data_IF_101946138273
#
_entry.id   IF_101946138273
#
_cell.length_a   1.000
_cell.length_b   1.000
_cell.length_c   1.000
_cell.angle_alpha   90.00
_cell.angle_beta   90.00
_cell.angle_gamma   90.00
#
_symmetry.space_group_name_H-M   'P 1'
#
loop_
_entity.id
_entity.type
_entity.pdbx_description
1 polymer ?
#
# COMPACT_ATOMS: atom_id res chain seq x y z
N UNK A 1 31.74 58.02 -26.70
CA UNK A 1 31.04 57.25 -25.62
C UNK A 1 30.91 56.12 -26.23
N UNK A 2 30.82 54.76 -24.98
CA UNK A 2 30.88 53.75 -25.84
C UNK A 2 30.30 52.90 -24.36
N UNK A 3 28.84 52.56 -24.87
CA UNK A 3 27.82 52.30 -23.45
C UNK A 3 28.40 50.14 -23.66
N UNK A 4 28.55 49.96 -22.33
CA UNK A 4 28.91 48.63 -22.05
C UNK A 4 27.29 47.97 -21.75
N UNK A 5 27.00 47.12 -22.50
CA UNK A 5 25.30 46.11 -21.93
C UNK A 5 26.46 44.91 -21.62
N UNK A 6 26.34 44.82 -20.32
CA UNK A 6 26.97 43.51 -19.18
C UNK A 6 25.69 42.29 -19.36
N UNK A 7 25.74 40.90 -20.06
CA UNK A 7 25.07 40.19 -19.87
C UNK A 7 24.92 39.60 -18.45
N UNK A 8 23.78 39.32 -17.84
CA UNK A 8 23.00 38.56 -16.55
C UNK A 8 23.23 37.43 -16.62
N UNK A 9 24.26 36.59 -16.21
CA UNK A 9 24.60 35.36 -16.15
C UNK A 9 23.41 34.65 -15.35
N UNK A 10 22.74 34.26 -15.66
CA UNK A 10 21.70 33.29 -14.90
C UNK A 10 22.94 31.82 -14.70
N UNK A 11 23.08 31.88 -13.53
CA UNK A 11 23.74 31.18 -12.88
C UNK A 11 22.94 29.17 -12.69
N UNK A 12 24.16 28.60 -13.32
CA UNK A 12 23.26 27.27 -13.38
C UNK A 12 23.51 26.22 -12.11
N UNK A 13 23.31 27.24 -10.68
CA UNK A 13 23.12 26.97 -9.80
C UNK A 13 21.78 26.64 -9.68
N UNK A 14 21.01 27.87 -9.82
CA UNK A 14 19.54 27.72 -9.72
C UNK A 14 18.98 26.45 -10.06
N UNK A 15 19.37 25.70 -11.45
CA UNK A 15 18.95 24.49 -11.92
C UNK A 15 19.21 23.34 -11.11
N UNK A 16 20.39 23.35 -10.60
CA UNK A 16 20.48 21.86 -9.89
C UNK A 16 20.41 21.84 -8.72
N UNK A 17 19.67 23.37 -8.06
CA UNK A 17 18.73 23.27 -6.46
C UNK A 17 17.48 22.22 -7.10
N UNK A 18 16.63 22.64 -8.22
CA UNK A 18 15.81 22.18 -8.64
C UNK A 18 15.67 20.96 -8.49
N UNK A 19 16.46 20.20 -9.46
CA UNK A 19 17.13 18.74 -9.42
C UNK A 19 17.21 17.87 -8.05
N UNK A 20 17.97 18.39 -7.02
CA UNK A 20 18.47 18.12 -5.96
C UNK A 20 16.94 17.37 -4.98
N UNK A 21 16.20 18.38 -4.89
CA UNK A 21 14.89 17.90 -4.51
C UNK A 21 14.17 16.66 -4.85
N UNK A 22 14.24 15.71 -5.70
CA UNK A 22 13.92 14.93 -5.99
C UNK A 22 13.93 13.38 -5.73
N UNK A 23 15.23 12.98 -4.39
CA UNK A 23 16.14 12.31 -4.44
C UNK A 23 15.70 11.52 -2.95
N UNK A 24 14.69 12.00 -2.31
CA UNK A 24 14.22 11.71 -0.83
C UNK A 24 13.42 10.81 -0.72
N UNK A 25 12.42 10.04 -2.27
CA UNK A 25 11.34 9.57 -2.66
C UNK A 25 11.75 8.12 -2.18
N UNK A 26 12.87 7.81 -1.86
CA UNK A 26 13.04 6.37 -1.96
C UNK A 26 12.79 5.66 -0.45
N UNK A 27 12.16 6.49 0.67
CA UNK A 27 11.42 6.06 1.87
C UNK A 27 9.70 6.27 1.78
N UNK A 28 9.58 7.10 0.91
CA UNK A 28 7.98 8.29 1.36
C UNK A 28 6.88 7.61 0.49
N UNK A 29 6.77 5.84 0.15
CA UNK A 29 5.82 5.43 -0.57
C UNK A 29 4.65 4.86 0.69
N UNK A 30 5.44 4.25 1.85
CA UNK A 30 4.56 3.04 2.34
C UNK A 30 3.17 4.80 3.32
N UNK A 31 1.94 4.02 2.85
CA UNK A 31 1.01 4.45 3.49
C UNK A 31 1.33 3.83 5.38
N UNK A 32 1.73 4.50 6.20
CA UNK A 32 1.25 4.55 7.83
C UNK A 32 -0.10 4.30 7.89
N UNK A 33 -0.22 3.79 8.95
CA UNK A 33 -1.30 3.91 10.22
C UNK A 33 -2.80 3.52 9.54
N UNK A 34 -2.68 2.46 8.21
CA UNK A 34 -3.71 1.48 8.00
C UNK A 34 -4.20 0.85 9.14
N UNK A 35 -5.96 0.87 9.03
CA UNK A 35 -6.50 0.09 9.97
C UNK A 35 -7.18 -0.57 9.17
N UNK A 36 -7.31 -1.96 9.30
CA UNK A 36 -8.28 -2.83 8.45
C UNK A 36 -9.62 -3.25 9.51
N UNK A 37 -10.99 -3.73 8.89
CA UNK A 37 -11.78 -4.08 9.16
C UNK A 37 -13.00 -4.98 8.39
N UNK A 38 -13.17 -6.13 9.38
CA UNK A 38 -14.21 -6.94 9.14
C UNK A 38 -15.08 -7.99 9.59
N UNK A 39 -16.67 -8.08 9.48
CA UNK A 39 -17.19 -8.84 9.80
C UNK A 39 -17.18 -10.11 10.71
N UNK A 40 -15.37 -11.53 10.46
CA UNK A 40 -15.70 -12.56 10.16
C UNK A 40 -14.59 -12.63 10.86
N UNK A 41 -13.77 -13.06 11.73
CA UNK A 41 -12.33 -13.27 12.25
C UNK A 41 -12.36 -14.47 13.14
N UNK A 42 -11.54 -14.94 12.80
CA UNK A 42 -11.50 -16.84 13.47
C UNK A 42 -10.89 -16.36 14.97
N UNK A 43 -11.19 -16.87 15.96
CA UNK A 43 -10.72 -16.61 17.35
C UNK A 43 -8.71 -16.76 17.36
N UNK A 44 -8.20 -15.59 17.66
CA UNK A 44 -6.64 -15.35 17.61
C UNK A 44 -6.47 -14.72 16.38
N UNK A 45 -7.11 -14.94 15.30
CA UNK A 45 -6.53 -14.29 13.90
C UNK A 45 -6.96 -12.97 13.71
N UNK A 46 -6.53 -12.19 14.34
CA UNK A 46 -7.08 -10.64 14.47
C UNK A 46 -6.64 -9.62 13.10
N UNK A 47 -7.94 -9.53 12.16
CA UNK A 47 -7.65 -8.25 10.90
C UNK A 47 -6.74 -7.55 11.21
N UNK A 48 -6.75 -6.79 12.31
CA UNK A 48 -5.49 -5.64 12.54
C UNK A 48 -4.01 -6.27 12.73
N UNK A 49 -3.60 -7.44 13.13
CA UNK A 49 -2.20 -8.29 12.66
C UNK A 49 -2.41 -8.08 10.81
N UNK A 50 -2.60 -7.94 10.00
CA UNK A 50 -2.24 -7.78 8.48
C UNK A 50 -2.04 -6.42 8.45
N UNK A 51 -2.43 -5.47 8.81
CA UNK A 51 -1.34 -4.13 8.37
C UNK A 51 -0.61 -3.42 9.72
N UNK A 52 -0.42 -4.33 10.64
CA UNK A 52 0.11 -3.64 11.78
C UNK A 52 1.83 -3.83 11.43
N UNK A 53 2.24 -4.72 10.99
CA UNK A 53 4.12 -5.49 10.29
C UNK A 53 4.00 -6.48 11.03
N UNK A 54 3.13 -7.20 12.10
CA UNK A 54 3.45 -8.06 13.08
C UNK A 54 3.73 -9.15 11.93
N UNK A 55 4.93 -10.29 12.44
CA UNK A 55 5.71 -11.02 11.72
C UNK A 55 6.03 -10.79 10.60
N UNK A 56 6.69 -9.25 10.22
CA UNK A 56 7.78 -8.13 9.44
C UNK A 56 8.55 -8.52 10.46
N UNK A 57 9.88 -8.31 9.75
CA UNK A 57 11.33 -7.79 10.53
C UNK A 57 11.01 -6.55 11.32
N UNK A 58 11.42 -6.84 12.96
CA UNK A 58 11.45 -6.26 14.22
C UNK A 58 9.31 -5.38 14.30
N UNK A 59 8.79 -6.24 13.63
CA UNK A 59 7.38 -6.24 13.51
C UNK A 59 7.15 -4.71 13.00
N UNK A 60 7.32 -4.62 12.11
CA UNK A 60 7.40 -2.85 11.33
C UNK A 60 6.73 -2.78 9.86
N UNK A 61 5.56 -2.44 9.46
CA UNK A 61 5.09 -2.30 8.38
C UNK A 61 6.19 -2.01 7.28
N UNK A 62 6.45 -2.73 5.91
CA UNK A 62 7.72 -2.37 5.16
C UNK A 62 6.76 -3.10 4.19
N UNK A 63 7.47 -2.56 2.77
CA UNK A 63 6.70 -2.75 1.43
C UNK A 63 7.41 -4.09 0.94
N UNK A 64 8.81 -4.38 1.38
CA UNK A 64 9.26 -5.52 0.68
C UNK A 64 10.43 -6.70 1.16
N UNK A 65 9.77 -6.37 2.60
CA UNK A 65 10.28 -7.41 3.23
C UNK A 65 9.79 -8.79 3.92
N UNK A 66 10.74 -9.65 4.09
CA UNK A 66 9.76 -11.01 3.88
C UNK A 66 8.71 -10.76 5.27
N UNK A 67 8.22 -11.51 5.55
CA UNK A 67 7.22 -11.94 6.20
C UNK A 67 7.46 -13.78 6.73
N UNK A 68 7.46 -13.72 8.33
CA UNK A 68 7.32 -15.23 9.03
C UNK A 68 6.03 -15.96 8.33
N UNK A 69 6.57 -17.15 9.36
CA UNK A 69 5.85 -18.03 8.54
C UNK A 69 4.07 -17.82 9.46
N UNK A 70 3.18 -17.98 8.38
CA UNK A 70 1.94 -18.11 8.94
C UNK A 70 1.60 -18.20 10.04
N UNK A 71 1.24 -17.68 11.46
CA UNK A 71 0.34 -18.29 12.57
C UNK A 71 -0.59 -17.21 13.18
N UNK A 72 -1.41 -17.94 14.13
CA UNK A 72 -2.61 -16.87 14.57
C UNK A 72 -2.20 -15.34 14.97
N UNK A 73 -0.77 -15.30 15.42
CA UNK A 73 -0.66 -13.60 16.09
C UNK A 73 -0.12 -13.26 15.08
N UNK A 74 0.18 -13.43 13.55
CA UNK A 74 0.45 -12.35 12.41
C UNK A 74 -0.19 -12.82 10.94
N UNK A 75 -1.09 -12.80 11.86
CA UNK A 75 -2.35 -12.93 10.39
C UNK A 75 -3.52 -13.06 10.51
N UNK A 76 -4.27 -12.89 9.41
CA UNK A 76 -5.80 -13.22 9.64
C UNK A 76 -6.22 -14.19 8.72
N UNK A 77 -7.63 -14.81 9.53
CA UNK A 77 -8.28 -15.94 8.61
C UNK A 77 -9.76 -15.62 8.97
N UNK A 78 -10.72 -16.15 8.38
CA UNK A 78 -12.16 -15.92 8.90
C UNK A 78 -12.81 -17.32 9.71
N UNK A 79 -13.37 -17.70 10.17
CA UNK A 79 -14.00 -18.50 10.51
C UNK A 79 -14.30 -20.05 9.72
N UNK A 80 -14.64 -21.05 10.06
CA UNK A 80 -14.52 -21.89 8.47
C UNK A 80 -15.91 -21.61 8.02
N UNK A 81 -16.01 -21.46 6.77
CA UNK A 81 -17.36 -20.92 6.13
C UNK A 81 -18.37 -21.79 5.70
N UNK A 82 -19.39 -22.20 6.02
CA UNK A 82 -20.22 -23.48 5.77
C UNK A 82 -20.43 -23.84 4.75
N UNK A 83 -20.24 -24.98 3.94
CA UNK A 83 -20.24 -25.15 2.75
C UNK A 83 -22.16 -24.92 1.99
N UNK A 84 -22.18 -24.32 0.94
CA UNK A 84 -23.39 -23.73 0.53
C UNK A 84 -23.31 -22.13 0.57
N UNK A 85 -22.37 -21.85 1.74
CA UNK A 85 -22.36 -20.40 1.71
C UNK A 85 -21.34 -19.68 1.25
N UNK A 86 -21.69 -18.61 0.38
CA UNK A 86 -20.52 -17.99 -0.57
C UNK A 86 -19.45 -17.27 0.16
N UNK A 87 -18.34 -17.70 -0.19
CA UNK A 87 -16.85 -17.10 0.29
C UNK A 87 -16.94 -15.52 -0.35
N UNK A 88 -17.94 -15.14 -1.13
CA UNK A 88 -17.89 -13.93 -1.28
C UNK A 88 -18.71 -12.90 -0.55
N UNK A 89 -19.43 -13.64 0.52
CA UNK A 89 -19.77 -12.73 1.46
C UNK A 89 -19.08 -12.12 2.33
N UNK A 90 -17.47 -12.38 2.43
CA UNK A 90 -17.02 -11.66 3.58
C UNK A 90 -16.21 -10.64 2.89
N UNK A 91 -16.34 -9.17 3.27
CA UNK A 91 -15.59 -7.94 2.72
C UNK A 91 -14.63 -7.38 4.00
N UNK A 92 -13.47 -6.82 3.39
CA UNK A 92 -12.43 -6.18 4.03
C UNK A 92 -12.26 -4.81 3.66
N UNK A 93 -12.35 -4.22 4.79
CA UNK A 93 -11.97 -2.53 4.56
C UNK A 93 -11.06 -2.03 5.11
N UNK A 94 -9.86 -1.26 4.14
CA UNK A 94 -8.82 -0.61 4.54
C UNK A 94 -9.55 0.88 4.57
N UNK A 95 -8.79 1.43 5.86
CA UNK A 95 -8.94 2.85 6.23
C UNK A 95 -7.42 3.67 6.10
N UNK A 96 -7.24 4.61 5.66
CA UNK A 96 -5.82 5.35 5.28
C UNK A 96 -5.57 6.56 6.45
N UNK A 97 -7.32 6.21 7.02
CA UNK A 97 -7.39 7.91 7.15
C UNK A 97 -7.48 9.44 7.20
N UNK A 98 -6.74 9.59 5.91
CA UNK A 98 -6.35 11.11 5.32
C UNK A 98 -6.45 10.49 3.39
N UNK A 99 -6.82 11.45 2.88
CA UNK A 99 -6.31 11.11 1.33
C UNK A 99 -4.90 10.81 0.62
N UNK A 100 -4.70 9.98 0.34
CA UNK A 100 -3.52 9.33 -0.32
C UNK A 100 -3.52 9.49 -1.91
N UNK A 101 -2.27 9.56 -2.82
CA UNK A 101 -2.53 9.11 -4.06
C UNK A 101 -2.08 7.85 -4.16
N UNK A 102 -2.89 6.63 -3.94
CA UNK A 102 -2.66 5.53 -3.75
C UNK A 102 -1.95 4.49 -5.35
N UNK A 103 -1.07 4.15 -5.29
CA UNK A 103 -0.38 3.44 -6.40
C UNK A 103 -0.08 2.31 -6.58
N UNK A 104 -0.21 1.29 -5.31
CA UNK A 104 0.36 0.16 -5.30
C UNK A 104 -0.15 -0.72 -3.69
N UNK A 105 0.19 -1.63 -3.46
CA UNK A 105 0.12 -2.37 -2.64
C UNK A 105 0.88 -3.92 -2.61
N UNK A 106 1.73 -4.28 -1.41
CA UNK A 106 2.76 -5.36 -0.87
C UNK A 106 1.38 -6.38 -0.30
N UNK A 107 1.42 -7.53 -0.97
CA UNK A 107 0.36 -8.46 -0.57
C UNK A 107 1.18 -9.98 -0.03
N UNK A 108 0.90 -10.51 1.30
CA UNK A 108 1.49 -11.43 1.83
C UNK A 108 0.51 -12.73 2.19
N UNK A 109 0.44 -13.52 1.08
CA UNK A 109 -0.99 -14.72 1.31
C UNK A 109 -0.52 -15.66 2.46
N UNK A 110 -1.68 -16.37 2.65
CA UNK A 110 -1.02 -17.43 4.15
C UNK A 110 -0.36 -18.68 3.68
N UNK A 111 0.75 -18.84 4.00
CA UNK A 111 1.49 -19.77 3.87
C UNK A 111 1.35 -21.31 4.94
N UNK A 112 2.08 -22.01 4.96
CA UNK A 112 2.34 -23.29 5.69
C UNK A 112 1.04 -24.37 5.22
N UNK A 113 0.80 -24.65 6.24
CA UNK A 113 -0.64 -25.50 6.18
C UNK A 113 -2.22 -24.86 6.05
N UNK A 114 -1.76 -23.37 5.97
CA UNK A 114 -3.32 -22.36 6.05
C UNK A 114 -3.08 -21.98 4.13
N UNK A 115 -1.83 -22.28 3.29
CA UNK A 115 -1.58 -21.76 2.06
C UNK A 115 -3.53 -21.94 1.39
N UNK A 116 -3.26 -23.10 1.32
CA UNK A 116 -4.86 -23.33 0.74
C UNK A 116 -5.98 -22.43 0.59
N UNK A 117 -6.05 -21.72 2.20
CA UNK A 117 -7.24 -20.82 2.66
C UNK A 117 -7.12 -19.32 2.70
N UNK A 118 -5.47 -19.04 1.70
CA UNK A 118 -5.46 -17.59 1.02
C UNK A 118 -6.40 -17.09 0.20
N UNK A 119 -6.46 -15.98 0.32
CA UNK A 119 -7.34 -15.49 -0.82
C UNK A 119 -6.33 -15.45 -2.45
N UNK A 120 -7.31 -16.58 -3.47
CA UNK A 120 -6.93 -15.83 -4.75
C UNK A 120 -7.29 -14.95 -5.72
N UNK A 121 -8.64 -14.88 -5.99
CA UNK A 121 -9.60 -14.05 -6.61
C UNK A 121 -10.64 -12.83 -5.51
N UNK A 122 -10.08 -11.55 -6.21
CA UNK A 122 -10.82 -10.77 -5.96
C UNK A 122 -11.25 -9.49 -6.22
N UNK A 123 -12.60 -8.56 -5.93
CA UNK A 123 -12.69 -7.39 -6.38
C UNK A 123 -12.01 -6.42 -5.43
N UNK A 124 -11.05 -5.96 -6.30
CA UNK A 124 -10.68 -4.50 -5.12
C UNK A 124 -11.28 -2.91 -5.97
N UNK A 125 -12.09 -2.57 -4.94
CA UNK A 125 -12.74 -1.08 -5.02
C UNK A 125 -11.69 0.22 -3.96
N UNK A 126 -11.88 1.22 -4.34
CA UNK A 126 -11.82 2.24 -3.48
C UNK A 126 -12.34 3.28 -3.21
N UNK A 127 -12.80 4.15 -2.60
CA UNK A 127 -13.47 5.71 -2.67
C UNK A 127 -12.46 6.81 -1.97
N UNK A 128 -13.21 8.01 -2.38
CA UNK A 128 -12.77 9.50 -1.61
C UNK A 128 -13.78 9.45 -0.70
N UNK A 129 -12.96 9.53 0.59
CA UNK A 129 -13.97 9.62 1.90
C UNK A 129 -15.28 9.37 1.76
N UNK A 130 -16.73 10.27 1.72
CA UNK A 130 -17.91 9.33 1.64
C UNK A 130 -18.48 8.98 0.78
N UNK A 131 -17.78 9.01 -0.50
CA UNK A 131 -18.23 9.24 -1.62
C UNK A 131 -18.56 7.39 -2.06
N UNK A 132 -18.83 7.23 -3.03
CA UNK A 132 -19.32 6.12 -3.33
C UNK A 132 -17.64 4.66 -3.89
N UNK A 133 -17.99 3.46 -3.84
CA UNK A 133 -17.04 2.67 -3.90
C UNK A 133 -17.07 2.65 -5.38
N UNK A 134 -15.83 2.69 -5.92
CA UNK A 134 -15.58 2.35 -7.01
C UNK A 134 -14.52 1.42 -7.59
N UNK A 135 -14.73 0.52 -8.45
CA UNK A 135 -14.01 -0.83 -9.04
C UNK A 135 -12.44 0.14 -9.42
N UNK A 136 -11.79 -0.87 -8.83
CA UNK A 136 -9.97 -0.29 -9.53
C UNK A 136 -10.18 -1.04 -10.53
N UNK A 137 -9.48 -0.65 -11.51
CA UNK A 137 -9.13 -1.61 -12.82
C UNK A 137 -8.21 -1.03 -13.67
N UNK A 138 -7.72 -1.46 -14.42
CA UNK A 138 -6.85 -1.13 -15.35
C UNK A 138 -5.12 -1.81 -14.80
N UNK A 139 -3.76 -1.49 -15.84
CA UNK A 139 -2.81 -2.02 -15.87
C UNK A 139 -2.15 -2.42 -14.59
N UNK A 140 -2.10 -3.76 -14.00
CA UNK A 140 -1.10 -3.94 -12.62
C UNK A 140 -1.81 -3.97 -11.60
N UNK A 141 -2.95 -3.89 -11.96
CA UNK A 141 -4.36 -4.05 -10.62
C UNK A 141 -4.41 -5.86 -10.91
N UNK A 142 -4.07 -6.16 -10.08
CA UNK A 142 -4.32 -7.81 -9.61
C UNK A 142 -5.95 -8.58 -10.08
N UNK A 143 -5.86 -9.41 -10.50
CA UNK A 143 -7.37 -10.49 -10.88
C UNK A 143 -6.94 -11.59 -9.79
N UNK A 144 -5.92 -11.92 -9.55
CA UNK A 144 -5.41 -13.05 -8.17
C UNK A 144 -4.04 -12.56 -8.09
N UNK A 145 -3.87 -13.34 -6.53
CA UNK A 145 -3.11 -13.29 -5.84
C UNK A 145 -2.49 -14.94 -5.92
N UNK A 146 -1.33 -15.33 -5.86
CA UNK A 146 -0.29 -16.18 -5.90
C UNK A 146 -0.81 -16.95 -4.53
N UNK A 147 -1.17 -18.01 -4.58
CA UNK A 147 -0.84 -19.06 -3.32
C UNK A 147 0.35 -18.80 -2.53
N UNK A 148 0.21 -18.72 -1.45
CA UNK A 148 1.66 -18.70 -0.19
C UNK A 148 2.60 -19.92 -0.06
N UNK A 149 3.35 -19.99 0.06
CA UNK A 149 4.59 -21.35 0.08
C UNK A 149 3.68 -22.43 1.05
N UNK A 150 3.52 -23.81 0.89
CA UNK A 150 2.85 -24.99 1.85
C UNK A 150 4.15 -25.25 3.02
N UNK A 151 5.58 -24.37 2.55
CA UNK A 151 6.13 -24.71 3.87
C UNK A 151 6.24 -24.38 4.94
N UNK A 152 6.51 -24.60 6.23
CA UNK A 152 6.40 -24.78 7.06
C UNK A 152 7.66 -24.20 8.01
N UNK A 153 8.72 -23.46 7.70
CA UNK A 153 9.87 -22.80 7.80
C UNK A 153 10.33 -21.76 6.96
N UNK A 154 9.93 -21.27 5.78
CA UNK A 154 9.94 -20.78 4.55
C UNK A 154 9.30 -19.49 4.87
N UNK A 155 9.95 -17.91 5.55
CA UNK A 155 9.51 -16.83 5.18
C UNK A 155 9.14 -16.71 3.67
N UNK A 156 7.97 -15.36 3.54
CA UNK A 156 7.11 -14.92 2.29
C UNK A 156 7.28 -14.02 2.06
N UNK A 157 8.02 -13.73 0.70
CA UNK A 157 7.83 -12.47 -0.04
C UNK A 157 6.68 -11.70 -0.35
N UNK A 158 6.33 -10.81 -0.36
CA UNK A 158 5.64 -9.86 -0.75
C UNK A 158 5.52 -10.36 -2.41
N UNK A 159 3.70 -10.38 -2.51
CA UNK A 159 3.67 -10.26 -4.07
C UNK A 159 3.46 -8.32 -4.46
N UNK A 160 4.12 -7.72 -5.20
CA UNK A 160 4.02 -6.61 -5.50
C UNK A 160 3.28 -5.95 -6.26
N UNK A 161 2.47 -5.03 -6.42
CA UNK A 161 1.57 -4.76 -7.01
C UNK A 161 1.44 -3.50 -7.51
N UNK A 162 1.79 -2.73 -8.57
CA UNK A 162 2.00 -1.21 -8.91
C UNK A 162 0.58 -1.45 -10.37
N UNK A 163 0.43 0.01 -9.85
CA UNK A 163 -0.84 0.50 -10.81
C UNK A 163 -1.51 1.81 -11.02
N UNK A 164 -1.81 2.18 -11.90
CA UNK A 164 -2.13 3.94 -11.93
C UNK A 164 -2.48 4.26 -10.89
N UNK A 165 -2.17 5.74 -10.51
CA UNK A 165 -2.51 6.05 -8.92
C UNK A 165 -3.47 6.65 -9.22
N UNK A 166 -4.56 6.42 -7.90
CA UNK A 166 -6.20 6.89 -7.20
C UNK A 166 -6.07 7.89 -6.42
N UNK A 167 -6.67 8.34 -6.39
CA UNK A 167 -6.91 8.98 -4.79
C UNK A 167 -8.00 8.80 -3.53
N UNK A 168 -7.64 7.90 -2.81
CA UNK A 168 -8.06 7.21 -2.27
C UNK A 168 -8.18 7.52 -0.43
N UNK A 169 -8.79 7.24 0.27
CA UNK A 169 -9.24 7.63 1.69
C UNK A 169 -9.26 5.97 2.02
N UNK A 170 -10.15 4.95 1.51
CA UNK A 170 -10.59 3.61 1.78
C UNK A 170 -10.32 2.93 0.51
N UNK A 171 -9.61 1.66 1.25
CA UNK A 171 -9.48 0.03 0.14
C UNK A 171 -10.91 -0.94 1.04
N UNK A 172 -11.22 -1.56 -0.07
CA UNK A 172 -12.22 -3.13 -0.21
C UNK A 172 -11.73 -3.72 -0.51
N UNK A 173 -12.01 -5.00 -0.08
CA UNK A 173 -11.62 -6.74 -1.11
C UNK A 173 -12.74 -7.07 -0.87
N UNK A 174 -13.51 -7.99 -1.99
CA UNK A 174 -14.98 -8.53 -1.85
C UNK A 174 -14.82 -9.41 -3.00
N UNK A 175 -16.21 -10.13 -2.84
CA UNK A 175 -15.94 -11.29 -3.91
C UNK A 175 -14.99 -12.29 -4.02
N UNK A 176 -14.51 -12.45 -2.75
CA UNK A 176 -13.48 -12.95 -2.77
C UNK A 176 -13.37 -14.71 -2.61
N UNK A 177 -12.37 -15.40 -3.29
CA UNK A 177 -12.20 -16.80 -2.98
C UNK A 177 -10.97 -17.11 -2.56
N UNK A 178 -10.74 -18.73 -2.39
CA UNK A 178 -9.91 -19.06 -2.14
C UNK A 178 -8.67 -20.07 -2.62
N UNK A 179 -7.38 -20.52 -2.10
CA UNK A 179 -6.56 -21.23 -3.43
C UNK A 179 -7.32 -23.06 -2.99
N UNK A 180 -9.04 -23.05 -3.27
CA UNK A 180 -9.04 -24.95 -2.56
C UNK A 180 -9.28 -24.76 -1.78
N UNK A 181 -9.06 -24.27 -0.32
CA UNK A 181 -9.32 -24.63 0.68
C UNK A 181 -10.88 -25.17 0.82
N UNK A 182 -10.72 -26.43 1.47
CA UNK A 182 -12.53 -27.31 1.38
C UNK A 182 -12.65 -27.59 2.96
N UNK A 183 -13.94 -28.48 3.23
CA UNK A 183 -13.80 -28.82 4.37
C UNK A 183 -13.88 -27.63 5.76
N UNK A 184 -13.16 -27.74 6.67
CA UNK A 184 -12.63 -27.30 7.97
C UNK A 184 -11.55 -25.81 7.50
N UNK A 185 -10.86 -26.49 6.45
CA UNK A 185 -10.15 -25.07 5.58
C UNK A 185 -10.74 -24.69 4.38
N UNK A 186 -12.26 -24.33 4.52
CA UNK A 186 -13.01 -23.68 3.80
C UNK A 186 -13.16 -22.06 4.82
N UNK A 187 -11.81 -21.06 4.13
CA UNK A 187 -11.88 -20.25 5.12
C UNK A 187 -10.89 -19.29 3.80
N UNK A 188 -11.40 -18.07 4.13
CA UNK A 188 -10.75 -17.00 3.63
C UNK A 188 -9.00 -16.47 4.70
N UNK A 189 -8.27 -16.04 4.28
CA UNK A 189 -6.90 -15.10 5.09
C UNK A 189 -6.10 -14.87 4.28
N UNK A 190 -5.03 -13.79 4.77
CA UNK A 190 -4.25 -13.59 4.36
C UNK A 190 -3.31 -12.96 5.17
N UNK A 191 -1.71 -12.57 5.57
CA UNK A 191 -0.91 -12.63 6.23
C UNK A 191 -0.52 -11.46 6.55
N UNK A 192 -0.41 -10.52 5.80
CA UNK A 192 -0.17 -9.18 6.01
C UNK A 192 -0.34 -8.39 4.15
N UNK A 193 -0.51 -6.75 4.15
CA UNK A 193 -0.75 -5.79 3.52
C UNK A 193 -0.43 -4.56 3.38
N UNK A 194 0.79 -4.27 2.82
CA UNK A 194 1.36 -2.51 2.71
C UNK A 194 0.65 -1.84 1.76
N UNK A 195 0.01 -0.83 2.06
CA UNK A 195 -0.16 0.23 0.72
C UNK A 195 0.79 1.36 0.48
N UNK A 196 1.09 1.34 -0.64
CA UNK A 196 2.32 2.02 -1.67
C UNK A 196 1.26 3.54 -1.97
N UNK A 197 1.77 4.74 -1.65
CA UNK A 197 1.78 5.78 -2.17
C UNK A 197 2.23 7.01 -3.24
N UNK A 198 2.34 7.55 -4.56
CA UNK A 198 3.32 8.20 -4.53
C UNK A 198 3.19 9.56 -3.90
N UNK A 199 4.30 10.01 -3.25
CA UNK A 199 4.28 11.49 -2.74
C UNK A 199 4.14 12.40 -3.31
N UNK A 200 3.37 13.38 -3.16
CA UNK A 200 2.89 14.86 -3.00
C UNK A 200 4.06 15.66 -3.16
N UNK A 201 4.11 16.02 -4.54
CA UNK A 201 5.93 16.68 -4.64
C UNK A 201 5.72 18.15 -3.42
N UNK A 202 6.42 17.96 -2.30
CA UNK A 202 6.76 18.64 -1.27
C UNK A 202 6.43 21.00 -2.16
N UNK A 203 5.56 21.14 -1.81
CA UNK A 203 5.05 22.38 -2.46
C UNK A 203 5.53 23.70 -1.35
N UNK A 204 6.34 22.90 -0.62
CA UNK A 204 6.55 23.60 1.17
C UNK A 204 8.18 23.79 0.35
N UNK A 205 8.88 22.87 0.09
CA UNK A 205 10.07 23.15 -0.06
C UNK A 205 10.27 23.96 -1.60
N UNK A 206 9.34 23.64 -2.84
CA UNK A 206 9.16 24.88 -3.85
C UNK A 206 9.33 26.17 -3.46
N UNK A 207 8.09 26.88 -2.20
CA UNK A 207 7.84 27.79 -1.58
C UNK A 207 9.21 28.33 -1.32
N UNK A 208 9.51 27.57 -0.49
CA UNK A 208 11.18 28.13 0.38
C UNK A 208 11.48 28.73 -0.68
N UNK A 209 12.33 27.84 -1.51
CA UNK A 209 13.27 28.02 -2.74
C UNK A 209 12.91 29.49 -3.81
N UNK A 210 11.60 29.61 -3.81
CA UNK A 210 10.71 30.46 -4.55
C UNK A 210 11.16 31.75 -3.84
N UNK A 211 11.23 31.94 -2.31
CA UNK A 211 10.69 32.74 -1.37
C UNK A 211 12.21 33.03 -0.60
N UNK A 212 13.39 32.10 -1.31
CA UNK A 212 15.03 32.57 -0.89
C UNK A 212 15.01 33.67 -2.14
N UNK A 213 14.63 32.83 -3.62
CA UNK A 213 14.96 33.77 -4.50
C UNK A 213 14.42 35.39 -4.69
N UNK A 214 13.01 35.36 -4.55
CA UNK A 214 12.49 36.46 -4.03
C UNK A 214 12.98 37.62 -3.36
N UNK A 215 13.48 36.62 -1.84
CA UNK A 215 14.75 37.62 -1.03
C UNK A 215 15.37 38.37 -1.86
N UNK A 216 16.00 37.70 -1.97
CA UNK A 216 17.84 37.35 -3.19
C UNK A 216 17.66 38.95 -4.23
N UNK A 217 16.98 39.04 -4.97
CA UNK A 217 16.49 40.10 -5.68
C UNK A 217 16.35 41.27 -5.25
N UNK A 218 15.75 41.63 -3.92
CA UNK A 218 15.73 42.93 -2.79
C UNK A 218 16.77 43.94 -2.60
N UNK A 219 17.64 43.57 -3.10
CA UNK A 219 19.19 43.75 -2.74
C UNK A 219 20.21 44.76 -4.01
N UNK A 220 19.15 45.16 -5.28
CA UNK A 220 19.82 45.63 -6.12
C UNK A 220 18.32 46.12 -7.18
N UNK A 221 17.72 47.09 -5.96
CA UNK A 221 17.14 48.78 -6.86
C UNK A 221 17.99 49.46 -5.70
#
# INVERSE_FOLDING_TARGET
MKLAIRPLVLSTATFGLMLGVSQNAQAAGLIPRVTASTANSASGWNIANTVNGVGLPSNTPSLTENHNVTNTNNSWRTNTIPVGTPLSSVTIEFNFNRIYNLAGFSFWNLSSSSATQGINTLTIEYKLNTGAWTTLTGPGVPLAFAQGTTSTTSSISPQVFNFSPVYATNVRFRNMTNHGGTGNNRRLGFSEIQFRSIPEPSSTLALLALGLAGVGLRKRV
#
